data_IF_759028830973
#
_entry.id   IF_759028830973
#
_cell.length_a   1.000
_cell.length_b   1.000
_cell.length_c   1.000
_cell.angle_alpha   90.00
_cell.angle_beta   90.00
_cell.angle_gamma   90.00
#
_symmetry.space_group_name_H-M   'P 1'
#
loop_
_entity.id
_entity.type
_entity.pdbx_description
1 polymer ?
#
# COMPACT_ATOMS: atom_id res chain seq x y z
N UNK A 1 -7.10 3.63 -3.23
CA UNK A 1 -7.36 2.96 -1.51
C UNK A 1 -6.02 3.50 -1.01
N UNK A 2 -5.86 3.95 0.09
CA UNK A 2 -4.60 4.03 1.17
C UNK A 2 -5.18 3.67 2.04
N UNK A 3 -4.20 3.06 2.24
CA UNK A 3 -4.16 1.45 3.71
C UNK A 3 -2.60 1.06 4.55
N UNK A 4 -2.33 0.55 5.59
CA UNK A 4 -2.01 0.19 6.18
C UNK A 4 -1.50 -1.16 6.54
N UNK A 5 -2.52 -1.97 6.00
CA UNK A 5 -2.40 -3.42 6.06
C UNK A 5 -2.46 -3.90 4.73
N UNK A 6 -1.91 -5.19 4.34
CA UNK A 6 -1.53 -6.17 3.25
C UNK A 6 -3.37 -6.74 3.25
N UNK A 7 -3.27 -7.77 3.96
CA UNK A 7 -4.62 -8.29 4.13
C UNK A 7 -5.89 -7.93 4.17
N UNK A 8 -6.01 -6.66 4.33
CA UNK A 8 -7.44 -5.67 4.71
C UNK A 8 -7.06 -4.60 3.47
N UNK A 9 -6.65 -3.76 3.70
CA UNK A 9 -6.95 -2.48 2.73
C UNK A 9 -6.72 -2.48 1.41
N UNK A 10 -5.35 -3.22 1.25
CA UNK A 10 -4.72 -3.55 -0.19
C UNK A 10 -5.33 -4.98 -0.56
N UNK A 11 -5.91 -5.87 -0.12
CA UNK A 11 -6.85 -6.76 -0.74
C UNK A 11 -8.24 -6.51 -1.08
N UNK A 12 -9.17 -5.85 -0.25
CA UNK A 12 -9.96 -4.88 -0.52
C UNK A 12 -9.35 -3.77 -2.10
N UNK A 13 -8.90 -3.21 -1.65
CA UNK A 13 -8.88 -2.33 -3.05
C UNK A 13 -8.43 -3.21 -4.80
N UNK A 14 -7.73 -4.25 -4.36
CA UNK A 14 -7.23 -5.49 -5.43
C UNK A 14 -8.36 -5.70 -5.72
N UNK A 15 -9.21 -6.08 -4.69
CA UNK A 15 -10.53 -6.92 -5.11
C UNK A 15 -11.83 -6.08 -5.74
N UNK A 16 -11.55 -4.72 -5.73
CA UNK A 16 -12.56 -3.83 -6.58
C UNK A 16 -11.91 -3.00 -7.18
N UNK A 17 -11.02 -3.42 -7.85
CA UNK A 17 -9.95 -2.88 -8.85
C UNK A 17 -10.13 -1.13 -9.14
N UNK A 18 -9.29 -1.31 -7.78
CA UNK A 18 -8.83 0.25 -7.71
C UNK A 18 -7.11 0.09 -6.79
N UNK A 19 -6.40 1.52 -7.59
CA UNK A 19 -5.44 1.19 -7.34
C UNK A 19 -5.05 1.28 -5.51
N UNK A 20 -3.86 0.48 -4.79
CA UNK A 20 -3.96 0.36 -3.49
C UNK A 20 -2.50 0.80 -3.13
N UNK A 21 -2.32 1.92 -2.07
CA UNK A 21 -1.16 2.03 -2.08
C UNK A 21 -0.98 2.07 -0.25
N UNK A 22 -0.25 1.23 0.00
CA UNK A 22 0.45 0.99 1.65
C UNK A 22 0.95 2.20 2.05
N UNK A 23 0.45 2.67 2.91
CA UNK A 23 1.28 3.39 3.68
C UNK A 23 1.62 2.34 5.25
N UNK A 24 3.21 2.00 4.80
CA UNK A 24 3.98 1.55 5.71
C UNK A 24 4.47 1.79 7.21
N UNK A 25 3.35 2.32 7.98
CA UNK A 25 3.32 2.27 9.44
C UNK A 25 3.06 1.37 10.28
N UNK A 26 2.41 0.03 9.96
CA UNK A 26 2.84 -0.94 10.14
C UNK A 26 4.27 -1.54 9.46
N UNK A 27 5.23 -1.48 10.03
CA UNK A 27 6.31 -1.33 9.36
C UNK A 27 7.04 -3.29 8.61
N UNK A 28 6.16 -3.60 7.86
CA UNK A 28 6.28 -4.14 6.87
C UNK A 28 7.81 -4.21 6.25
N UNK A 29 8.76 -5.03 6.31
CA UNK A 29 10.07 -5.13 5.77
C UNK A 29 9.77 -5.37 4.56
N UNK A 30 11.31 -5.07 3.94
CA UNK A 30 10.66 -5.10 2.55
C UNK A 30 10.98 -6.18 1.77
N UNK A 31 11.40 -7.07 3.08
CA UNK A 31 11.40 -9.02 2.19
C UNK A 31 9.57 -9.35 2.68
N UNK A 32 9.23 -8.84 3.65
CA UNK A 32 7.88 -9.46 3.48
C UNK A 32 7.00 -8.93 2.57
N UNK A 33 7.19 -7.61 2.44
CA UNK A 33 6.76 -6.62 0.84
C UNK A 33 6.92 -7.33 -0.46
N UNK A 34 8.31 -7.68 -0.70
CA UNK A 34 8.39 -8.87 -1.63
C UNK A 34 8.25 -10.17 -2.08
N UNK A 35 7.61 -10.71 -1.04
CA UNK A 35 7.21 -12.45 -0.36
C UNK A 35 5.76 -11.96 -0.43
N UNK A 36 5.01 -10.90 -0.14
CA UNK A 36 3.79 -10.92 0.36
C UNK A 36 2.72 -11.34 -1.04
N UNK A 37 1.94 -12.37 -0.68
CA UNK A 37 0.76 -12.90 -2.41
C UNK A 37 -0.17 -11.68 -2.67
N UNK A 38 -0.09 -10.43 -1.53
CA UNK A 38 -0.77 -9.24 -2.04
C UNK A 38 0.11 -7.73 -2.39
N UNK A 39 -0.36 -7.66 -3.42
CA UNK A 39 0.83 -6.54 -3.51
C UNK A 39 0.26 -5.27 -3.83
N UNK A 40 0.69 -4.14 -3.17
CA UNK A 40 -0.31 -2.78 -3.30
C UNK A 40 0.79 -2.31 -4.20
N UNK A 41 0.05 -1.55 -5.30
CA UNK A 41 0.84 -0.60 -6.40
C UNK A 41 1.85 0.55 -6.52
N UNK A 42 1.93 0.87 -5.03
CA UNK A 42 2.76 1.77 -4.55
C UNK A 42 3.01 1.37 -2.79
N UNK A 43 4.16 1.62 -2.40
CA UNK A 43 4.71 1.89 -1.02
C UNK A 43 5.21 3.54 -0.72
N UNK A 44 4.75 3.74 0.50
CA UNK A 44 4.96 5.42 1.00
C UNK A 44 5.39 4.96 2.43
N UNK A 45 5.57 5.56 3.06
CA UNK A 45 6.02 5.76 4.11
C UNK A 45 5.67 7.01 5.05
N UNK A 46 5.35 8.19 4.59
CA UNK A 46 4.79 9.09 5.01
C UNK A 46 3.62 9.09 4.16
N UNK A 47 2.06 9.72 4.44
CA UNK A 47 1.43 10.08 3.78
C UNK A 47 1.77 11.36 3.11
N UNK A 48 2.53 12.47 3.35
CA UNK A 48 2.81 13.54 2.29
C UNK A 48 3.41 13.22 1.23
N UNK A 49 4.32 11.70 1.11
CA UNK A 49 4.08 11.75 -0.18
C UNK A 49 3.30 11.53 -1.38
N UNK A 50 1.93 11.89 -0.93
CA UNK A 50 1.28 11.56 -1.52
C UNK A 50 0.89 12.54 -2.46
N UNK A 51 1.34 14.04 -1.84
CA UNK A 51 1.00 15.52 -2.59
C UNK A 51 1.85 15.10 -3.64
N UNK A 52 3.33 14.46 -4.00
CA UNK A 52 3.56 14.40 -5.45
C UNK A 52 3.34 13.74 -5.93
N UNK A 53 1.70 13.26 -6.54
CA UNK A 53 1.03 12.23 -7.66
C UNK A 53 -0.27 13.39 -7.90
N UNK A 54 -0.16 14.73 -7.29
CA UNK A 54 -1.32 14.96 -8.22
C UNK A 54 -0.60 16.16 -8.50
N UNK A 55 -0.29 16.41 -8.85
CA UNK A 55 0.63 18.13 -9.64
C UNK A 55 0.75 17.59 -10.60
#
# INVERSE_FOLDING_TARGET
MVGNDLTTDIAVAKAVGIDGILLNTFPYSRQELETSPIKSDRVITDIEDLKTVFT
#
